data_IF_172950234287
#
_entry.id   IF_172950234287
#
_cell.length_a   1.000
_cell.length_b   1.000
_cell.length_c   1.000
_cell.angle_alpha   90.00
_cell.angle_beta   90.00
_cell.angle_gamma   90.00
#
_symmetry.space_group_name_H-M   'P 1'
#
loop_
_entity.id
_entity.type
_entity.pdbx_description
1 polymer ?
#
# COMPACT_ATOMS: atom_id res chain seq x y z
N UNK A 1 -31.68 3.51 -22.04
CA UNK A 1 -31.54 2.23 -21.45
C UNK A 1 -29.44 2.33 -22.50
N UNK A 2 -28.63 2.77 -22.17
CA UNK A 2 -27.89 1.90 -20.76
C UNK A 2 -26.11 1.88 -21.62
N UNK A 3 -25.35 2.43 -21.17
CA UNK A 3 -23.99 2.10 -21.41
C UNK A 3 -22.86 3.17 -20.62
N UNK A 4 -22.37 3.25 -19.27
CA UNK A 4 -21.78 3.73 -19.00
C UNK A 4 -20.55 2.82 -17.90
N UNK A 5 -20.32 2.12 -18.68
CA UNK A 5 -18.86 1.11 -17.96
C UNK A 5 -17.76 1.59 -18.80
N UNK A 6 -17.33 2.08 -19.11
CA UNK A 6 -16.04 2.65 -20.10
C UNK A 6 -15.32 3.76 -18.94
N UNK A 7 -15.76 4.17 -17.88
CA UNK A 7 -14.94 5.53 -17.59
C UNK A 7 -13.62 4.52 -16.38
N UNK A 8 -14.27 3.76 -15.84
CA UNK A 8 -13.44 3.53 -14.11
C UNK A 8 -12.23 2.15 -14.91
N UNK A 9 -12.39 1.68 -15.90
CA UNK A 9 -11.18 0.80 -16.11
C UNK A 9 -9.75 1.42 -16.95
N UNK A 10 -10.16 3.24 -17.53
CA UNK A 10 -9.11 3.76 -17.70
C UNK A 10 -7.90 4.92 -16.70
N UNK A 11 -8.78 4.75 -15.65
CA UNK A 11 -8.42 5.30 -14.77
C UNK A 11 -7.36 4.66 -14.12
N UNK A 12 -7.02 3.66 -14.02
CA UNK A 12 -7.02 2.06 -13.00
C UNK A 12 -6.03 1.60 -13.89
N UNK A 13 -6.01 1.66 -15.06
CA UNK A 13 -5.52 0.87 -16.19
C UNK A 13 -3.83 1.71 -16.36
N UNK A 14 -4.17 3.63 -15.89
CA UNK A 14 -2.94 4.19 -15.91
C UNK A 14 -2.01 3.83 -14.45
N UNK A 15 -2.62 3.53 -13.64
CA UNK A 15 -1.57 3.25 -13.24
C UNK A 15 -1.24 1.70 -12.56
N UNK A 16 -1.46 0.61 -13.36
CA UNK A 16 -1.13 -0.68 -13.56
C UNK A 16 -0.37 -1.14 -14.98
N UNK A 17 -0.16 0.31 -15.54
CA UNK A 17 0.26 0.03 -16.99
C UNK A 17 1.61 0.85 -16.98
N UNK A 18 2.53 0.90 -16.73
CA UNK A 18 3.28 2.08 -16.91
C UNK A 18 4.79 1.45 -16.83
N UNK A 19 4.81 0.65 -18.07
CA UNK A 19 6.02 0.54 -18.51
C UNK A 19 6.53 1.48 -19.34
N UNK A 20 6.64 2.71 -19.19
CA UNK A 20 7.40 3.77 -20.08
C UNK A 20 8.18 4.89 -19.26
N UNK A 21 9.17 4.44 -19.73
CA UNK A 21 10.63 5.90 -19.39
C UNK A 21 10.75 6.53 -20.40
N UNK A 22 9.99 7.87 -20.23
CA UNK A 22 10.64 9.13 -20.87
C UNK A 22 9.87 10.39 -20.50
N UNK A 23 10.61 11.15 -20.21
CA UNK A 23 10.67 12.72 -19.54
C UNK A 23 9.72 12.78 -18.04
N UNK A 24 10.95 13.11 -17.00
CA UNK A 24 11.05 13.74 -16.01
C UNK A 24 10.69 14.90 -16.80
N UNK A 25 9.69 16.14 -16.87
CA UNK A 25 9.57 17.34 -16.12
C UNK A 25 8.16 17.66 -16.01
N UNK A 26 6.92 17.06 -16.59
CA UNK A 26 5.73 17.90 -16.78
C UNK A 26 4.55 17.39 -16.10
N UNK A 27 4.64 16.57 -15.05
CA UNK A 27 3.72 16.01 -14.21
C UNK A 27 3.56 16.04 -12.87
N UNK A 28 3.22 17.36 -12.46
CA UNK A 28 2.76 17.95 -11.31
C UNK A 28 1.40 17.89 -11.61
N UNK A 29 0.40 17.63 -11.74
CA UNK A 29 -1.18 17.95 -11.77
C UNK A 29 -1.06 17.02 -10.69
N UNK A 30 -0.88 17.49 -9.17
CA UNK A 30 -1.97 16.43 -7.67
C UNK A 30 -3.44 16.60 -8.09
N UNK A 31 -3.66 15.83 -8.18
CA UNK A 31 -4.88 15.35 -8.68
C UNK A 31 -5.01 14.90 -7.10
N UNK A 32 -6.07 16.37 -6.27
CA UNK A 32 -6.05 16.08 -5.05
C UNK A 32 -6.82 14.67 -4.60
N UNK A 33 -5.74 13.86 -3.51
CA UNK A 33 -6.38 12.51 -3.02
C UNK A 33 -7.70 12.55 -2.23
N UNK A 34 -8.03 13.40 -1.44
CA UNK A 34 -9.45 13.88 -0.73
C UNK A 34 -10.37 13.96 -2.25
N UNK A 35 -10.18 13.67 -3.37
CA UNK A 35 -11.37 13.87 -4.62
C UNK A 35 -11.77 12.41 -5.29
N UNK A 36 -10.82 11.96 -4.86
CA UNK A 36 -11.06 10.53 -5.39
C UNK A 36 -12.28 9.99 -5.20
N UNK A 37 -13.08 8.93 -5.70
CA UNK A 37 -14.14 8.20 -4.97
C UNK A 37 -13.64 6.87 -4.30
N UNK A 38 -14.30 7.09 -3.03
CA UNK A 38 -14.50 5.99 -2.13
C UNK A 38 -14.34 4.69 -3.32
N UNK A 39 -13.52 3.32 -2.43
CA UNK A 39 -12.95 2.29 -3.53
C UNK A 39 -13.82 0.71 -2.35
N UNK A 40 -14.37 0.20 -2.45
CA UNK A 40 -15.16 -1.18 -2.35
C UNK A 40 -14.01 -1.76 -1.57
N UNK A 41 -13.80 -2.22 -0.32
CA UNK A 41 -12.24 -2.98 -0.25
C UNK A 41 -12.16 -4.19 -1.30
N UNK A 42 -13.63 -4.77 -1.40
CA UNK A 42 -13.84 -6.32 -1.86
C UNK A 42 -13.58 -5.58 -3.56
N UNK A 43 -13.95 -5.15 -4.33
CA UNK A 43 -13.24 -4.59 -5.82
C UNK A 43 -12.13 -4.85 -5.69
N UNK A 44 -11.22 -4.05 -4.76
CA UNK A 44 -10.01 -4.22 -4.64
C UNK A 44 -9.13 -5.10 -4.74
N UNK A 45 -9.73 -5.96 -3.74
CA UNK A 45 -9.44 -7.37 -3.47
C UNK A 45 -9.66 -8.26 -4.83
N UNK A 46 -10.57 -8.29 -5.33
CA UNK A 46 -10.97 -9.01 -6.53
C UNK A 46 -9.99 -8.51 -7.52
N UNK A 47 -9.74 -7.22 -7.61
CA UNK A 47 -8.72 -6.83 -8.67
C UNK A 47 -7.32 -7.28 -8.78
N UNK A 48 -6.82 -7.61 -7.16
CA UNK A 48 -5.29 -8.16 -6.56
C UNK A 48 -5.59 -9.62 -6.67
N UNK A 49 -6.60 -10.16 -6.53
CA UNK A 49 -6.53 -12.01 -6.74
C UNK A 49 -6.90 -12.02 -8.55
N UNK A 50 -7.60 -11.76 -8.86
CA UNK A 50 -6.91 -11.58 -10.62
C UNK A 50 -5.68 -11.51 -10.98
N UNK A 51 -4.27 -10.16 -10.79
CA UNK A 51 -3.16 -10.71 -10.50
C UNK A 51 -2.41 -11.60 -10.42
N UNK A 52 -2.84 -11.91 -9.14
CA UNK A 52 -2.39 -12.91 -8.39
C UNK A 52 -2.66 -14.63 -8.29
N UNK A 53 -3.80 -14.46 -9.99
CA UNK A 53 -4.06 -15.80 -9.97
C UNK A 53 -3.61 -17.16 -10.51
N UNK A 54 -2.06 -16.30 -10.50
CA UNK A 54 -1.09 -17.97 -11.19
C UNK A 54 -0.17 -18.03 -9.63
N UNK A 55 -0.69 -17.70 -8.84
CA UNK A 55 0.72 -17.44 -7.58
C UNK A 55 -0.48 -18.21 -6.24
N UNK A 56 0.74 -18.81 -5.56
CA UNK A 56 0.12 -19.57 -4.29
C UNK A 56 -0.64 -18.93 -3.23
N UNK A 57 -1.60 -19.76 -2.91
CA UNK A 57 -2.74 -19.08 -1.70
C UNK A 57 -1.92 -18.23 -0.78
N UNK A 58 -1.89 -16.98 -0.09
CA UNK A 58 -1.61 -16.48 1.15
C UNK A 58 -1.66 -17.64 2.63
N UNK A 59 -0.72 -17.35 3.12
CA UNK A 59 -1.16 -18.23 4.34
C UNK A 59 -1.80 -17.58 5.24
N UNK A 60 -2.48 -18.12 6.04
CA UNK A 60 -3.53 -18.28 6.52
C UNK A 60 -2.92 -18.17 8.31
N UNK A 61 -2.80 -17.20 9.01
CA UNK A 61 -2.89 -17.05 10.04
C UNK A 61 -3.85 -16.47 10.94
N UNK A 62 -3.62 -17.62 12.26
CA UNK A 62 -5.00 -17.05 13.23
C UNK A 62 -4.61 -15.92 14.77
N UNK A 63 -5.80 -15.37 14.89
CA UNK A 63 -5.68 -14.65 16.06
C UNK A 63 -5.32 -15.56 17.39
N UNK A 64 -4.28 -15.47 18.49
CA UNK A 64 -4.61 -15.79 19.34
C UNK A 64 -5.23 -14.80 20.43
N UNK A 65 -6.38 -15.33 21.11
CA UNK A 65 -7.47 -14.89 22.23
C UNK A 65 -6.30 -14.48 23.36
N UNK A 66 -5.80 -13.32 23.95
CA UNK A 66 -5.05 -12.50 24.62
C UNK A 66 -5.89 -12.05 26.11
N UNK A 67 -7.58 -12.21 26.07
CA UNK A 67 -8.44 -11.72 26.78
C UNK A 67 -7.92 -12.19 28.33
N UNK A 68 -7.76 -11.39 29.02
CA UNK A 68 -8.06 -11.23 30.54
C UNK A 68 -9.16 -11.24 30.62
N UNK A 69 -10.24 -11.94 31.18
CA UNK A 69 -11.78 -12.05 32.09
C UNK A 69 -12.53 -10.35 32.54
N UNK A 70 -11.91 -9.38 31.72
CA UNK A 70 -12.29 -8.29 32.45
C UNK A 70 -13.35 -7.51 31.19
N UNK A 71 -14.38 -7.43 31.67
CA UNK A 71 -14.99 -6.83 30.82
C UNK A 71 -14.88 -5.08 30.26
N UNK A 72 -14.55 -5.43 28.64
CA UNK A 72 -13.89 -4.15 28.11
C UNK A 72 -15.33 -3.33 27.63
N UNK A 73 -15.21 -2.14 27.99
CA UNK A 73 -16.25 -0.95 27.93
C UNK A 73 -15.79 -0.13 26.57
N UNK A 74 -14.85 -0.31 25.79
CA UNK A 74 -14.33 0.29 25.29
C UNK A 74 -14.57 -0.66 23.60
N UNK A 75 -14.24 0.14 22.24
CA UNK A 75 -14.19 -0.88 21.05
C UNK A 75 -12.24 -0.89 20.94
N UNK A 76 -12.01 -1.87 20.52
CA UNK A 76 -10.56 -2.52 20.18
C UNK A 76 -9.97 -1.58 19.43
N UNK A 77 -8.18 -1.15 19.24
CA UNK A 77 -7.91 -1.00 18.38
C UNK A 77 -7.06 -1.82 17.58
N UNK A 78 -6.67 -2.38 16.75
CA UNK A 78 -6.07 -2.85 16.01
C UNK A 78 -5.34 -1.89 15.27
N UNK A 79 -3.73 -2.69 15.72
CA UNK A 79 -2.59 -1.93 14.79
C UNK A 79 -1.92 -3.08 14.55
N UNK A 80 -1.41 -2.90 13.05
CA UNK A 80 -0.60 -3.66 13.00
C UNK A 80 0.87 -3.05 12.25
N UNK A 81 1.87 -3.86 12.05
CA UNK A 81 3.32 -3.17 12.21
C UNK A 81 3.56 -4.20 10.64
N UNK A 82 4.05 -3.43 9.90
CA UNK A 82 5.13 -4.31 9.17
C UNK A 82 6.29 -3.65 7.96
N UNK A 83 7.02 -4.04 7.67
CA UNK A 83 8.13 -3.91 6.96
C UNK A 83 7.83 -4.67 5.98
N UNK A 84 7.56 -3.47 4.78
CA UNK A 84 6.96 -4.02 3.57
C UNK A 84 7.87 -4.68 2.55
N UNK A 85 9.49 -4.88 2.71
CA UNK A 85 10.32 -4.42 1.75
C UNK A 85 10.12 -3.62 0.93
N UNK A 86 11.15 -2.65 0.54
CA UNK A 86 11.12 -1.80 -0.74
C UNK A 86 11.39 -2.75 -1.58
N UNK A 87 10.90 -2.26 -3.00
CA UNK A 87 10.63 -2.53 -4.27
C UNK A 87 12.44 -2.58 -4.77
N UNK A 88 12.91 -1.45 -5.03
CA UNK A 88 14.37 -1.15 -5.16
C UNK A 88 15.33 -1.86 -4.75
N UNK A 89 15.37 -2.61 -3.27
CA UNK A 89 15.90 -3.13 -2.26
C UNK A 89 15.75 -4.56 -2.63
N UNK A 90 14.36 -4.98 -2.71
CA UNK A 90 14.18 -6.33 -3.26
C UNK A 90 14.59 -6.69 -4.42
N UNK A 91 14.68 -5.94 -5.41
CA UNK A 91 15.02 -6.47 -6.85
C UNK A 91 16.74 -6.16 -6.94
N UNK A 92 17.29 -4.84 -6.42
CA UNK A 92 18.16 -4.50 -6.23
C UNK A 92 19.73 -4.43 -5.83
N UNK A 93 19.49 -5.22 -4.35
CA UNK A 93 20.10 -5.12 -3.21
C UNK A 93 20.17 -6.17 -2.00
N UNK A 94 19.04 -6.60 -1.75
CA UNK A 94 19.00 -7.80 -0.74
C UNK A 94 19.25 -9.42 -1.24
N UNK A 95 19.65 -9.73 -2.29
CA UNK A 95 20.30 -10.77 -2.87
C UNK A 95 19.36 -12.17 -2.18
N UNK A 96 18.16 -12.01 -2.42
CA UNK A 96 17.02 -13.29 -2.38
C UNK A 96 17.73 -14.45 -3.10
N UNK A 97 18.48 -15.33 -3.05
CA UNK A 97 19.08 -16.36 -3.75
C UNK A 97 18.29 -17.51 -4.00
N UNK A 98 17.48 -17.71 -3.39
CA UNK A 98 16.35 -18.10 -3.29
C UNK A 98 14.83 -18.36 -3.98
N UNK A 99 14.95 -16.94 -4.13
CA UNK A 99 13.20 -16.24 -4.72
C UNK A 99 13.22 -15.51 -6.23
N UNK A 100 12.53 -16.43 -6.90
CA UNK A 100 12.47 -15.93 -7.63
C UNK A 100 12.21 -14.40 -8.19
N UNK A 101 12.77 -14.21 -9.72
CA UNK A 101 12.71 -12.74 -9.79
C UNK A 101 11.29 -12.19 -10.33
N UNK A 102 10.15 -12.87 -10.84
CA UNK A 102 9.03 -13.16 -10.89
C UNK A 102 8.41 -12.87 -10.05
N UNK A 103 8.70 -13.15 -8.52
CA UNK A 103 7.87 -13.45 -6.94
C UNK A 103 8.31 -11.46 -6.66
N UNK A 104 9.47 -11.50 -7.16
CA UNK A 104 9.73 -10.01 -6.57
C UNK A 104 9.32 -8.35 -7.43
N UNK A 105 8.99 -8.89 -8.26
CA UNK A 105 8.32 -7.93 -9.32
C UNK A 105 6.93 -7.33 -8.93
N UNK A 106 7.47 -5.68 -8.58
CA UNK A 106 5.91 -5.10 -8.40
C UNK A 106 4.23 -5.23 -8.22
N UNK A 107 4.28 -5.53 -9.46
CA UNK A 107 2.83 -5.73 -9.99
C UNK A 107 2.13 -6.46 -8.83
N UNK A 108 2.91 -8.00 -8.54
CA UNK A 108 2.52 -8.78 -8.23
C UNK A 108 2.68 -8.33 -6.48
N UNK A 109 3.75 -7.81 -6.23
CA UNK A 109 4.01 -7.79 -5.05
C UNK A 109 3.24 -6.60 -4.49
N UNK A 110 2.73 -5.84 -5.10
CA UNK A 110 1.69 -4.94 -4.42
C UNK A 110 0.59 -5.00 -3.88
N UNK A 111 -0.12 -6.09 -5.19
CA UNK A 111 -1.49 -6.94 -4.98
C UNK A 111 -1.44 -7.73 -3.40
N UNK A 112 0.07 -8.68 -3.55
CA UNK A 112 -0.24 -9.22 -2.28
C UNK A 112 0.22 -8.26 -0.52
N UNK A 113 0.72 -7.04 -0.77
CA UNK A 113 0.62 -6.18 0.05
C UNK A 113 -0.81 -5.56 0.55
N UNK A 114 -1.52 -5.22 -0.14
CA UNK A 114 -2.80 -4.93 0.03
C UNK A 114 -3.78 -6.10 0.32
N UNK A 115 -3.59 -6.89 -0.17
CA UNK A 115 -4.43 -7.91 0.13
C UNK A 115 -4.22 -8.46 1.79
N UNK A 116 -3.14 -8.60 2.05
CA UNK A 116 -2.67 -8.49 3.51
C UNK A 116 -3.13 -7.58 4.51
N UNK A 117 -3.65 -6.24 4.32
CA UNK A 117 -3.85 -4.63 4.39
C UNK A 117 -5.34 -5.21 4.50
N UNK A 118 -5.84 -5.39 3.82
CA UNK A 118 -7.47 -6.04 3.48
C UNK A 118 -7.96 -7.30 4.37
N UNK A 119 -6.88 -8.35 4.55
CA UNK A 119 -7.44 -9.28 5.12
C UNK A 119 -7.78 -8.69 6.58
N UNK A 120 -6.63 -8.19 7.60
CA UNK A 120 -6.66 -7.69 8.75
C UNK A 120 -7.30 -6.35 8.94
N UNK A 121 -7.69 -5.12 8.20
CA UNK A 121 -8.63 -4.01 8.61
C UNK A 121 -7.59 -3.37 9.68
N UNK A 122 -6.82 -2.92 9.67
CA UNK A 122 -5.94 -2.18 10.86
C UNK A 122 -6.78 -1.36 11.37
N UNK A 123 -6.85 -0.39 12.41
CA UNK A 123 -7.13 0.65 12.53
C UNK A 123 -6.06 1.85 12.50
N UNK A 124 -4.75 1.15 12.91
CA UNK A 124 -3.65 2.23 12.33
C UNK A 124 -2.32 1.08 12.11
N UNK A 125 -1.98 1.40 10.62
CA UNK A 125 -1.01 0.82 10.32
C UNK A 125 0.06 1.27 9.76
N UNK A 126 0.96 0.57 10.15
CA UNK A 126 2.36 1.01 10.39
C UNK A 126 3.68 0.61 9.67
N UNK A 127 4.02 1.10 8.90
CA UNK A 127 4.67 0.19 7.30
C UNK A 127 6.27 1.12 7.39
N UNK A 128 7.21 0.30 7.22
CA UNK A 128 8.78 0.78 7.41
C UNK A 128 8.90 0.07 5.83
N UNK A 129 10.25 0.35 4.98
CA UNK A 129 10.61 0.19 3.64
C UNK A 129 9.48 0.93 2.73
N UNK A 130 8.82 1.60 2.85
CA UNK A 130 7.74 2.46 2.09
C UNK A 130 8.45 3.13 0.77
N UNK A 131 8.91 2.34 -0.29
CA UNK A 131 8.86 3.62 -1.53
C UNK A 131 8.44 3.54 -2.44
N UNK A 132 6.84 3.27 -2.50
CA UNK A 132 5.76 2.97 -3.43
C UNK A 132 4.87 3.97 -2.53
N UNK A 133 4.78 4.95 -1.80
CA UNK A 133 4.02 5.66 -1.18
C UNK A 133 3.01 6.31 -1.99
N UNK A 134 3.85 7.59 -2.72
CA UNK A 134 2.80 8.48 -3.32
C UNK A 134 2.26 7.64 -4.81
N UNK A 135 2.95 6.90 -5.53
CA UNK A 135 1.84 6.25 -6.56
C UNK A 135 1.52 4.94 -6.20
N UNK A 136 1.08 4.13 -5.17
CA UNK A 136 0.15 3.27 -4.55
C UNK A 136 -0.21 3.54 -3.21
N UNK A 137 0.38 3.41 -2.41
CA UNK A 137 -0.01 3.50 -1.14
C UNK A 137 -1.40 4.85 -0.49
N UNK A 138 -0.97 6.14 -0.74
CA UNK A 138 -1.40 6.73 -0.13
C UNK A 138 -2.79 6.91 -1.16
N UNK A 139 -2.90 7.03 -2.29
CA UNK A 139 -3.89 6.83 -3.54
C UNK A 139 -5.01 6.04 -2.98
N UNK A 140 -4.66 5.03 -2.75
CA UNK A 140 -5.41 4.07 -2.45
C UNK A 140 -5.82 3.82 -0.96
N UNK A 141 -5.18 3.77 -0.04
CA UNK A 141 -5.30 3.75 1.00
C UNK A 141 -6.27 4.86 1.67
N UNK A 142 -6.08 5.94 1.32
CA UNK A 142 -6.84 7.57 1.26
C UNK A 142 -8.15 7.17 1.03
N UNK A 143 -8.50 6.58 -0.05
CA UNK A 143 -9.58 5.84 -0.90
C UNK A 143 -10.31 4.51 -0.09
N UNK A 144 -9.60 3.88 0.43
CA UNK A 144 -9.88 2.75 1.67
C UNK A 144 -10.59 3.66 3.42
N UNK A 145 -10.33 4.92 3.05
CA UNK A 145 -10.75 5.66 5.01
C UNK A 145 -9.49 6.46 5.10
N UNK A 146 -8.25 6.02 5.13
CA UNK A 146 -7.34 6.15 6.03
C UNK A 146 -6.74 7.82 5.25
N UNK A 147 -6.22 8.24 7.03
CA UNK A 147 -5.59 9.28 6.12
C UNK A 147 -3.70 8.75 6.45
N UNK A 148 -3.37 9.37 5.75
CA UNK A 148 -1.75 8.95 5.18
C UNK A 148 -0.93 10.14 5.62
N UNK A 149 0.38 9.86 6.40
CA UNK A 149 1.34 10.69 6.61
C UNK A 149 2.87 9.70 5.90
N UNK A 150 3.74 10.12 5.50
CA UNK A 150 5.11 9.41 5.42
C UNK A 150 5.92 10.76 5.38
N UNK A 151 7.66 9.38 5.96
CA UNK A 151 8.20 10.38 6.14
C UNK A 151 9.74 9.61 5.59
N UNK A 152 10.10 10.06 4.12
CA UNK A 152 11.04 9.58 3.78
C UNK A 152 12.65 9.17 4.53
N UNK A 153 13.45 8.58 4.67
CA UNK A 153 15.27 8.46 5.11
C UNK A 153 15.69 9.73 4.15
N UNK A 154 16.20 10.77 4.90
CA UNK A 154 17.62 11.58 4.05
C UNK A 154 17.98 11.26 3.43
N UNK A 155 18.90 9.73 3.33
CA UNK A 155 20.10 9.13 2.29
C UNK A 155 19.38 7.81 2.71
N UNK A 156 18.19 7.12 2.09
CA UNK A 156 17.74 6.26 1.65
C UNK A 156 18.73 5.17 0.81
N UNK A 157 18.77 3.83 1.42
CA UNK A 157 19.32 3.12 0.16
C UNK A 157 18.78 2.62 -1.03
N UNK A 158 17.43 3.38 -1.23
CA UNK A 158 17.30 2.89 -2.51
C UNK A 158 17.71 3.82 -3.27
N UNK A 159 18.05 4.83 -3.03
CA UNK A 159 18.67 5.64 -4.53
C UNK A 159 19.93 5.34 -5.01
N UNK A 160 20.90 4.21 -4.73
CA UNK A 160 21.97 3.84 -5.61
C UNK A 160 21.22 2.71 -6.14
N UNK A 161 19.84 1.93 -6.58
CA UNK A 161 19.48 1.40 -7.32
C UNK A 161 19.37 1.98 -8.43
N UNK A 162 19.39 0.91 -9.83
CA UNK A 162 18.66 1.79 -10.53
C UNK A 162 17.67 1.40 -11.08
N UNK A 163 16.97 2.32 -11.87
CA UNK A 163 15.09 2.54 -11.97
C UNK A 163 14.40 1.97 -10.74
N UNK A 164 15.01 3.07 -9.54
CA UNK A 164 14.04 3.25 -7.93
C UNK A 164 13.54 3.96 -8.28
N UNK A 165 11.78 3.95 -7.30
CA UNK A 165 11.14 4.85 -6.92
C UNK A 165 11.19 6.16 -6.39
N UNK A 166 12.69 6.44 -5.72
CA UNK A 166 12.56 7.40 -5.03
C UNK A 166 13.08 6.80 -3.13
N UNK A 167 13.17 7.74 -2.58
CA UNK A 167 13.63 6.97 -1.04
C UNK A 167 12.36 6.35 -0.59
N UNK A 168 12.85 4.94 0.24
CA UNK A 168 12.19 4.46 1.56
C UNK A 168 11.65 4.91 2.38
N UNK A 169 11.22 5.23 3.38
CA UNK A 169 10.50 5.25 4.47
C UNK A 169 9.69 5.13 5.44
N UNK A 170 9.01 5.68 6.26
CA UNK A 170 8.11 4.86 7.40
C UNK A 170 6.75 6.01 7.13
N UNK A 171 5.71 4.72 6.60
CA UNK A 171 4.52 5.41 6.66
C UNK A 171 3.65 5.41 7.79
N UNK A 172 3.08 6.34 7.84
CA UNK A 172 1.79 5.32 9.24
C UNK A 172 0.53 5.92 8.51
N UNK A 173 -0.68 5.08 8.87
CA UNK A 173 -1.94 5.31 8.41
C UNK A 173 -3.03 5.02 9.09
N UNK A 174 -4.20 5.41 9.54
CA UNK A 174 -5.06 5.20 10.51
C UNK A 174 -6.73 5.73 9.69
N UNK A 175 -7.04 4.90 10.27
CA UNK A 175 -9.03 5.36 9.70
C UNK A 175 -9.76 6.14 10.07
N UNK A 176 -10.05 7.79 9.21
CA UNK A 176 -10.45 8.45 9.51
C UNK A 176 -11.87 8.82 10.09
N UNK A 177 -12.55 7.92 9.88
CA UNK A 177 -13.92 7.98 11.18
C UNK A 177 -13.36 7.43 12.64
N UNK A 178 -12.36 6.78 13.03
CA UNK A 178 -11.96 6.56 14.11
C UNK A 178 -11.01 7.24 15.15
N UNK A 179 -10.27 8.16 14.37
CA UNK A 179 -9.23 9.15 14.72
C UNK A 179 -9.00 10.45 14.51
N UNK A 180 -9.24 11.47 15.44
CA UNK A 180 -8.41 12.52 14.64
C UNK A 180 -7.18 13.36 14.60
N UNK A 181 -6.61 13.32 13.96
CA UNK A 181 -5.25 14.28 13.98
C UNK A 181 -5.22 15.19 14.96
N UNK A 182 -4.08 15.08 16.02
CA UNK A 182 -4.15 16.58 17.13
C UNK A 182 -3.19 17.25 16.34
N UNK A 183 -1.83 16.26 16.00
CA UNK A 183 -0.25 17.06 15.77
C UNK A 183 0.58 15.95 14.70
N UNK A 184 1.49 16.47 14.24
CA UNK A 184 2.41 15.97 13.28
C UNK A 184 3.95 16.82 13.50
N UNK A 185 4.92 16.08 13.74
CA UNK A 185 5.89 16.60 14.10
C UNK A 185 7.31 15.79 13.35
N UNK A 186 7.67 16.31 11.96
CA UNK A 186 8.68 15.60 11.62
C UNK A 186 9.65 16.08 12.27
N UNK A 187 10.60 14.66 13.22
CA UNK A 187 11.85 15.03 13.93
C UNK A 187 13.25 14.72 12.83
#
# INVERSE_FOLDING_TARGET
MGNSTSRLYSALAKTLSSSVITKHQDYLEQTDPELLDPIDPKDLLEECQIVLQNRPARLQRDFVDLRTSFVRNHQPIRVMQWNILAQALGEGKDNFIQCPMEALRWEERKCLILEEILAYQPDILCLQEVDHYFDTFQPLLSRLGYQCAFLPKPCSPCLDVECNNGPDGCALFFLKDRFTLINNTNI
#
